data_IF_582217878912
#
_entry.id   IF_582217878912
#
_cell.length_a   1.000
_cell.length_b   1.000
_cell.length_c   1.000
_cell.angle_alpha   90.00
_cell.angle_beta   90.00
_cell.angle_gamma   90.00
#
_symmetry.space_group_name_H-M   'P 1'
#
loop_
_entity.id
_entity.type
_entity.pdbx_description
1 polymer ?
#
# COMPACT_ATOMS: atom_id res chain seq x y z
N UNK A 1 -13.74 17.80 1.05
CA UNK A 1 -12.78 18.30 -0.22
C UNK A 1 -11.69 17.28 -0.43
N UNK A 2 -12.05 17.02 -1.79
CA UNK A 2 -10.26 16.02 -2.15
C UNK A 2 -10.07 17.02 -3.48
N UNK A 3 -8.25 16.83 -2.71
CA UNK A 3 -7.86 18.61 -3.67
C UNK A 3 -7.24 17.58 -4.73
N UNK A 4 -7.29 18.28 -6.37
CA UNK A 4 -6.80 17.86 -8.01
C UNK A 4 -7.44 15.83 -8.05
N UNK A 5 -8.62 16.17 -8.07
CA UNK A 5 -9.29 15.08 -8.77
C UNK A 5 -8.93 14.44 -9.84
N UNK A 6 -8.34 15.40 -10.94
CA UNK A 6 -7.53 14.25 -11.83
C UNK A 6 -6.65 13.23 -11.61
N UNK A 7 -5.61 13.57 -10.63
CA UNK A 7 -5.12 12.55 -10.20
C UNK A 7 -5.05 11.23 -9.41
N UNK A 8 -5.06 10.01 -9.93
CA UNK A 8 -5.26 8.98 -9.38
C UNK A 8 -5.12 8.66 -8.28
N UNK A 9 -5.75 8.56 -7.24
CA UNK A 9 -6.25 7.67 -6.30
C UNK A 9 -7.22 7.08 -5.34
N UNK A 10 -6.82 6.68 -4.33
CA UNK A 10 -8.02 5.59 -3.66
C UNK A 10 -8.34 6.26 -2.46
N UNK A 11 -9.70 7.11 -1.93
CA UNK A 11 -9.81 7.38 -0.68
C UNK A 11 -10.61 5.91 0.13
N UNK A 12 -10.05 5.50 0.72
CA UNK A 12 -10.50 4.81 2.11
C UNK A 12 -11.61 4.88 3.16
N UNK A 13 -12.76 4.26 3.35
CA UNK A 13 -13.88 4.63 4.26
C UNK A 13 -14.36 2.91 4.52
N UNK A 14 -15.06 3.69 5.65
CA UNK A 14 -16.00 2.58 6.28
C UNK A 14 -17.60 3.13 6.38
N UNK A 15 -18.46 2.40 5.81
CA UNK A 15 -19.49 2.43 6.07
C UNK A 15 -20.37 1.43 7.27
N UNK A 16 -21.08 2.16 8.20
CA UNK A 16 -22.40 1.20 8.89
C UNK A 16 -23.60 1.05 7.67
N UNK A 17 -24.27 -0.27 8.49
CA UNK A 17 -26.11 -0.04 7.70
C UNK A 17 -26.89 1.26 8.16
N UNK A 18 -26.82 2.21 7.20
CA UNK A 18 -27.65 3.11 6.56
C UNK A 18 -26.90 4.45 6.46
N UNK A 19 -25.65 4.24 7.04
CA UNK A 19 -24.54 5.06 6.84
C UNK A 19 -24.67 5.74 5.26
N UNK A 20 -23.87 7.22 5.62
CA UNK A 20 -23.60 7.49 4.11
C UNK A 20 -22.30 8.60 4.22
N UNK A 21 -21.27 8.22 3.13
CA UNK A 21 -20.22 9.58 3.27
C UNK A 21 -20.06 10.16 2.00
N UNK A 22 -19.83 11.50 2.23
CA UNK A 22 -19.60 12.42 1.28
C UNK A 22 -18.38 12.55 0.94
N UNK A 23 -18.16 12.86 -0.93
CA UNK A 23 -16.68 13.69 -0.66
C UNK A 23 -17.20 14.58 -1.94
N UNK A 24 -16.65 15.74 -1.45
CA UNK A 24 -16.63 16.89 -2.65
C UNK A 24 -15.19 17.22 -3.29
N UNK A 25 -15.60 17.60 -4.73
CA UNK A 25 -14.23 17.88 -5.70
C UNK A 25 -14.75 18.90 -6.64
N UNK A 26 -13.91 20.07 -6.71
CA UNK A 26 -13.59 21.04 -7.94
C UNK A 26 -13.18 20.79 -9.35
N UNK A 27 -14.30 20.91 -10.63
CA UNK A 27 -13.61 20.46 -11.65
C UNK A 27 -14.42 21.77 -12.62
N UNK A 28 -13.54 21.87 -13.95
CA UNK A 28 -14.21 22.56 -15.00
C UNK A 28 -14.98 21.51 -16.18
N UNK A 29 -15.73 22.24 -16.19
CA UNK A 29 -16.66 22.09 -17.80
C UNK A 29 -15.59 21.79 -18.94
N UNK A 30 -15.53 20.58 -18.99
CA UNK A 30 -15.01 19.80 -20.36
C UNK A 30 -13.74 18.94 -19.70
N UNK A 31 -13.86 18.65 -18.36
CA UNK A 31 -12.34 18.18 -17.63
C UNK A 31 -13.17 16.88 -17.76
N UNK A 32 -12.10 15.88 -17.68
CA UNK A 32 -12.81 14.22 -17.66
C UNK A 32 -12.95 13.77 -16.02
N UNK A 33 -14.02 13.29 -15.70
CA UNK A 33 -13.94 12.82 -14.47
C UNK A 33 -13.88 10.92 -14.42
N UNK A 34 -13.01 10.78 -13.72
CA UNK A 34 -13.23 9.14 -13.32
C UNK A 34 -13.11 8.39 -12.62
N UNK A 35 -13.99 7.93 -11.89
CA UNK A 35 -14.47 7.89 -10.51
C UNK A 35 -14.99 5.87 -10.58
N UNK A 36 -14.69 5.46 -9.55
CA UNK A 36 -15.01 3.99 -8.98
C UNK A 36 -15.74 3.94 -7.91
N UNK A 37 -15.91 2.76 -7.49
CA UNK A 37 -15.87 2.38 -5.84
C UNK A 37 -15.88 1.12 -5.83
N UNK A 38 -15.04 0.39 -5.00
CA UNK A 38 -14.25 -0.35 -4.52
C UNK A 38 -14.40 -1.05 -3.02
N UNK A 39 -14.50 -2.81 -3.34
CA UNK A 39 -15.04 -3.04 -1.76
C UNK A 39 -13.61 -4.04 -1.58
N UNK A 40 -13.28 -5.16 -0.51
CA UNK A 40 -12.30 -5.37 -0.31
C UNK A 40 -13.08 -7.04 -0.72
N UNK A 41 -11.94 -7.90 -1.23
CA UNK A 41 -12.51 -9.22 -1.80
C UNK A 41 -12.93 -10.53 -0.81
N UNK A 42 -12.82 -10.44 0.72
CA UNK A 42 -12.80 -10.73 1.93
C UNK A 42 -14.42 -10.79 2.39
N UNK A 43 -15.01 -11.46 3.12
CA UNK A 43 -16.16 -11.74 3.99
C UNK A 43 -17.46 -10.34 3.21
N UNK A 44 -16.56 -9.54 3.96
CA UNK A 44 -17.29 -8.65 4.28
C UNK A 44 -18.26 -7.91 2.43
N UNK A 45 -16.75 -7.96 1.83
CA UNK A 45 -17.00 -7.98 0.54
C UNK A 45 -18.20 -8.54 -0.51
N UNK A 46 -18.46 -10.16 0.53
CA UNK A 46 -19.10 -11.02 -0.52
C UNK A 46 -20.74 -10.30 -0.25
N UNK A 47 -20.77 -9.60 0.62
CA UNK A 47 -22.42 -9.13 1.16
C UNK A 47 -22.79 -7.82 0.82
N UNK A 48 -21.13 -6.87 1.39
CA UNK A 48 -21.13 -5.49 1.06
C UNK A 48 -21.33 -4.86 -0.28
N UNK A 49 -22.17 -4.44 -0.90
CA UNK A 49 -22.46 -3.76 -2.37
C UNK A 49 -23.23 -2.31 -2.23
N UNK A 50 -22.18 -1.39 -1.63
CA UNK A 50 -22.66 -0.62 -1.42
C UNK A 50 -22.82 0.16 -2.95
N UNK A 51 -23.45 1.87 -2.87
CA UNK A 51 -24.66 2.66 -3.99
C UNK A 51 -23.31 3.89 -4.37
N UNK A 52 -22.93 4.23 -5.54
CA UNK A 52 -22.13 5.28 -5.64
C UNK A 52 -23.54 6.88 -6.34
N UNK A 53 -23.67 7.58 -5.56
CA UNK A 53 -24.62 8.66 -6.37
C UNK A 53 -23.32 9.63 -6.14
N UNK A 54 -23.23 10.63 -7.77
CA UNK A 54 -22.65 11.67 -7.77
C UNK A 54 -23.79 12.63 -8.64
N UNK A 55 -23.33 13.54 -8.05
CA UNK A 55 -24.37 14.92 -7.68
C UNK A 55 -23.16 15.93 -8.19
N UNK A 56 -23.90 17.15 -8.91
CA UNK A 56 -23.13 18.29 -9.43
C UNK A 56 -24.10 19.35 -10.36
N UNK A 57 -23.70 20.35 -10.60
CA UNK A 57 -24.38 21.43 -11.65
C UNK A 57 -24.47 20.69 -13.11
N UNK A 58 -25.51 20.63 -14.15
CA UNK A 58 -25.73 20.23 -15.47
C UNK A 58 -25.64 19.05 -15.61
N UNK A 59 -25.28 18.37 -14.47
CA UNK A 59 -25.65 16.92 -14.37
C UNK A 59 -27.66 16.49 -14.77
N UNK A 60 -27.73 15.15 -15.52
CA UNK A 60 -28.97 14.99 -15.65
C UNK A 60 -29.11 13.75 -14.32
N UNK A 61 -30.20 14.04 -13.79
CA UNK A 61 -31.12 12.87 -13.27
C UNK A 61 -30.96 11.71 -13.74
N UNK A 62 -30.38 10.87 -12.94
CA UNK A 62 -30.02 9.85 -13.65
C UNK A 62 -30.87 7.69 -12.31
N UNK A 63 -31.87 7.71 -12.02
CA UNK A 63 -32.03 6.55 -11.21
C UNK A 63 -32.69 7.20 -10.26
N UNK A 64 -33.49 6.36 -8.98
CA UNK A 64 -33.71 7.06 -8.12
C UNK A 64 -32.83 7.22 -6.89
N UNK A 65 -32.72 8.48 -6.33
CA UNK A 65 -32.03 8.85 -5.36
C UNK A 65 -32.70 8.38 -4.04
N UNK A 66 -31.67 7.46 -3.30
CA UNK A 66 -32.46 7.26 -1.90
C UNK A 66 -32.69 8.58 -0.86
N UNK A 67 -33.97 8.68 -0.87
CA UNK A 67 -34.34 9.71 0.09
C UNK A 67 -33.21 10.28 1.73
N UNK A 68 -32.36 9.49 1.90
CA UNK A 68 -31.09 9.53 3.02
C UNK A 68 -30.02 10.81 2.70
N UNK A 69 -30.54 10.42 0.97
CA UNK A 69 -28.79 11.41 0.35
C UNK A 69 -29.64 12.87 -0.34
N UNK A 70 -28.94 13.51 0.57
CA UNK A 70 -29.30 15.23 0.14
C UNK A 70 -28.56 15.20 -1.08
N UNK A 71 -29.08 15.64 -2.21
CA UNK A 71 -28.66 16.99 -3.12
C UNK A 71 -28.94 18.38 -2.64
N UNK A 72 -27.79 19.00 -3.34
CA UNK A 72 -27.90 20.34 -3.39
C UNK A 72 -28.89 21.04 -4.42
N UNK A 73 -29.60 22.00 -4.27
CA UNK A 73 -30.40 22.74 -4.80
C UNK A 73 -30.11 22.92 -6.31
N UNK A 74 -30.49 23.01 -6.97
CA UNK A 74 -30.45 22.97 -8.24
C UNK A 74 -29.00 21.87 -9.64
N UNK A 75 -28.68 20.74 -8.28
CA UNK A 75 -27.69 19.70 -9.03
C UNK A 75 -28.64 18.83 -9.58
N UNK A 76 -28.19 17.99 -10.72
CA UNK A 76 -28.44 16.99 -10.94
C UNK A 76 -28.00 15.45 -10.49
N UNK A 77 -28.97 14.21 -10.12
CA UNK A 77 -28.02 13.25 -9.43
C UNK A 77 -27.87 11.69 -9.90
N UNK A 78 -26.67 11.40 -10.54
CA UNK A 78 -26.75 9.89 -11.14
C UNK A 78 -26.64 9.26 -10.06
N UNK A 79 -26.60 8.04 -10.11
CA UNK A 79 -26.88 6.70 -9.34
C UNK A 79 -26.47 5.61 -9.90
N UNK A 80 -25.38 4.99 -9.21
CA UNK A 80 -24.99 3.47 -9.58
C UNK A 80 -24.93 2.29 -8.93
N UNK A 81 -25.62 1.65 -9.03
CA UNK A 81 -25.91 0.30 -8.14
C UNK A 81 -24.36 -0.41 -8.08
N UNK A 82 -24.05 -0.58 -7.14
CA UNK A 82 -23.34 -1.26 -6.98
C UNK A 82 -23.27 -3.02 -7.37
N UNK A 83 -22.35 -2.91 -8.00
CA UNK A 83 -22.33 -4.38 -8.73
C UNK A 83 -21.01 -5.69 -9.06
N UNK A 84 -21.22 -6.48 -7.92
CA UNK A 84 -19.67 -7.12 -8.13
C UNK A 84 -19.50 -8.01 -9.13
N UNK A 85 -18.64 -8.17 -9.37
CA UNK A 85 -18.29 -8.98 -10.14
C UNK A 85 -18.24 -10.64 -9.84
N UNK A 86 -18.04 -11.27 -11.08
CA UNK A 86 -17.39 -12.48 -10.59
C UNK A 86 -16.27 -12.81 -9.84
N UNK A 87 -15.52 -12.21 -10.67
CA UNK A 87 -13.74 -12.17 -10.23
C UNK A 87 -13.01 -11.08 -9.50
N UNK A 88 -12.17 -10.72 -8.18
CA UNK A 88 -11.93 -9.23 -8.10
C UNK A 88 -10.24 -9.49 -8.71
N UNK A 89 -10.15 -8.13 -8.49
CA UNK A 89 -8.73 -7.67 -9.46
C UNK A 89 -7.44 -8.16 -8.22
N UNK A 90 -6.92 -8.02 -8.87
CA UNK A 90 -5.39 -8.06 -8.32
C UNK A 90 -5.08 -6.90 -8.15
N UNK A 91 -4.01 -6.61 -6.82
CA UNK A 91 -3.48 -5.15 -6.91
C UNK A 91 -2.00 -5.54 -6.86
N UNK A 92 -0.97 -5.07 -7.97
CA UNK A 92 0.15 -5.03 -7.80
C UNK A 92 1.53 -4.43 -6.98
N UNK A 93 1.23 -3.04 -6.73
CA UNK A 93 2.54 -2.37 -6.05
C UNK A 93 1.91 -2.61 -4.64
N UNK A 94 0.79 -2.95 -4.06
CA UNK A 94 0.32 -3.25 -2.79
C UNK A 94 -0.54 -4.68 -2.77
N UNK A 95 0.11 -6.20 -2.51
CA UNK A 95 -0.88 -7.05 -2.98
C UNK A 95 -1.81 -6.91 -2.16
N UNK A 96 -2.97 -6.90 -2.98
CA UNK A 96 -4.57 -6.80 -2.39
C UNK A 96 -5.03 -7.31 -3.49
N UNK A 97 -6.38 -7.13 -3.21
CA UNK A 97 -7.77 -8.04 -4.01
C UNK A 97 -8.87 -7.54 -3.01
N UNK A 98 -9.28 -7.05 -4.43
CA UNK A 98 -10.49 -6.07 -4.49
C UNK A 98 -11.92 -6.21 -5.66
N UNK A 99 -12.99 -5.71 -5.44
CA UNK A 99 -13.97 -6.02 -6.07
C UNK A 99 -14.25 -4.89 -6.44
N UNK A 100 -14.30 -4.12 -8.31
CA UNK A 100 -14.63 -3.11 -8.97
C UNK A 100 -16.08 -3.15 -8.93
N UNK A 101 -17.05 -2.41 -7.93
CA UNK A 101 -18.23 -2.66 -8.39
C UNK A 101 -19.17 -1.46 -9.04
N UNK A 102 -18.39 -0.22 -9.51
CA UNK A 102 -18.73 0.63 -10.14
C UNK A 102 -17.44 1.67 -10.80
N UNK A 103 -17.58 1.88 -12.24
CA UNK A 103 -16.44 2.42 -12.77
C UNK A 103 -17.30 3.58 -13.94
N UNK A 104 -17.18 4.41 -13.39
CA UNK A 104 -17.65 5.35 -14.62
C UNK A 104 -16.63 6.47 -15.03
N UNK A 105 -16.88 6.97 -16.11
CA UNK A 105 -16.17 7.84 -16.73
C UNK A 105 -16.97 9.01 -17.53
N UNK A 106 -16.88 10.22 -17.18
CA UNK A 106 -17.79 11.58 -17.92
C UNK A 106 -17.00 12.77 -18.24
N UNK A 107 -17.71 13.60 -19.01
CA UNK A 107 -17.04 14.66 -19.16
C UNK A 107 -17.96 15.48 -18.20
N UNK A 108 -17.64 16.41 -17.76
CA UNK A 108 -18.18 17.70 -16.85
C UNK A 108 -19.02 18.84 -17.80
N UNK A 109 -20.22 18.50 -17.99
CA UNK A 109 -21.10 19.61 -18.07
C UNK A 109 -21.25 20.68 -17.99
N UNK A 110 -20.97 21.56 -16.87
CA UNK A 110 -20.69 22.50 -16.20
C UNK A 110 -19.52 22.66 -14.92
N UNK A 111 -18.58 23.82 -14.74
CA UNK A 111 -17.75 23.77 -13.82
C UNK A 111 -18.53 24.22 -12.62
N UNK A 112 -18.27 23.95 -11.35
CA UNK A 112 -18.66 23.79 -9.91
C UNK A 112 -17.83 22.94 -9.34
N UNK A 113 -18.51 22.79 -7.84
CA UNK A 113 -18.31 21.42 -7.10
C UNK A 113 -18.98 20.46 -7.34
N UNK A 114 -18.62 19.07 -7.38
CA UNK A 114 -19.11 17.82 -7.52
C UNK A 114 -18.62 17.11 -6.09
N UNK A 115 -20.03 16.22 -5.95
CA UNK A 115 -20.44 16.01 -4.91
C UNK A 115 -20.26 13.87 -5.13
N UNK A 116 -19.47 13.38 -4.85
CA UNK A 116 -19.55 11.87 -4.54
C UNK A 116 -20.15 11.11 -3.28
N UNK A 117 -21.68 11.02 -3.24
CA UNK A 117 -22.02 9.98 -2.06
C UNK A 117 -21.69 8.71 -2.25
N UNK A 118 -21.50 7.50 -1.04
CA UNK A 118 -21.64 6.17 -0.93
C UNK A 118 -22.42 5.94 -0.20
N UNK A 119 -23.44 5.39 -0.16
CA UNK A 119 -24.50 4.92 0.47
C UNK A 119 -24.67 3.20 0.31
N UNK A 120 -24.68 2.50 1.68
CA UNK A 120 -25.44 1.04 1.74
C UNK A 120 -26.60 1.24 2.78
N UNK A 121 -27.17 0.63 2.28
CA UNK A 121 -29.37 0.68 2.67
C UNK A 121 -28.49 -0.65 3.56
N UNK A 122 -27.83 -1.74 3.32
CA UNK A 122 -27.96 -2.71 3.61
C UNK A 122 -26.63 -3.45 4.30
N UNK A 123 -26.43 -3.47 5.66
CA UNK A 123 -25.40 -3.68 6.02
C UNK A 123 -23.81 -2.78 5.84
N UNK A 124 -22.93 -3.03 6.31
CA UNK A 124 -21.98 -2.26 6.61
C UNK A 124 -20.78 -2.91 6.07
N UNK A 125 -19.51 -2.38 5.87
CA UNK A 125 -18.25 -2.42 5.06
C UNK A 125 -17.32 -1.45 4.70
N UNK A 126 -15.67 -1.99 5.02
CA UNK A 126 -14.76 -1.24 4.48
C UNK A 126 -15.34 -0.77 2.50
N UNK A 127 -14.83 0.38 2.21
CA UNK A 127 -14.96 0.79 0.62
C UNK A 127 -13.99 1.51 0.01
N UNK A 128 -13.62 1.83 -0.74
CA UNK A 128 -12.75 3.08 -1.92
C UNK A 128 -13.43 3.72 -2.93
N UNK A 129 -13.36 4.76 -2.72
CA UNK A 129 -13.73 5.54 -3.78
C UNK A 129 -12.04 6.02 -4.46
N UNK A 130 -12.11 5.22 -5.77
CA UNK A 130 -11.10 5.27 -7.05
C UNK A 130 -11.39 6.74 -7.55
N UNK A 131 -10.57 8.13 -7.80
CA UNK A 131 -10.63 8.79 -8.01
C UNK A 131 -9.47 9.39 -8.87
N UNK A 132 -9.96 9.83 -10.12
CA UNK A 132 -8.70 10.12 -11.40
C UNK A 132 -8.08 9.07 -12.16
N UNK A 133 -7.20 9.81 -12.77
CA UNK A 133 -6.85 8.77 -13.96
C UNK A 133 -5.41 9.27 -14.27
N UNK A 134 -4.85 10.34 -14.12
CA UNK A 134 -3.54 10.66 -13.79
C UNK A 134 -2.58 10.20 -12.97
N UNK A 135 -1.44 9.07 -12.97
CA UNK A 135 -0.89 8.57 -11.93
C UNK A 135 0.22 9.62 -11.99
N UNK A 136 0.59 10.18 -10.75
CA UNK A 136 1.54 10.69 -10.19
C UNK A 136 2.01 10.41 -9.03
N UNK A 137 2.69 11.25 -8.27
CA UNK A 137 3.71 10.56 -6.52
C UNK A 137 4.21 11.68 -6.32
N UNK A 138 4.12 12.25 -5.62
CA UNK A 138 5.02 12.59 -5.14
C UNK A 138 6.52 12.21 -4.22
N UNK A 139 7.75 12.60 -4.01
CA UNK A 139 8.43 11.75 -3.01
C UNK A 139 8.02 11.59 -1.64
N UNK A 140 7.29 11.89 -1.07
CA UNK A 140 6.93 11.89 0.43
C UNK A 140 5.86 10.47 -0.01
N UNK A 141 5.11 10.73 -0.53
CA UNK A 141 3.80 10.13 -1.06
C UNK A 141 4.31 8.22 -1.26
N UNK A 142 5.31 8.71 -2.54
CA UNK A 142 6.01 7.20 -2.88
C UNK A 142 6.85 6.76 -1.52
N UNK A 143 7.68 7.59 -0.64
CA UNK A 143 8.84 7.00 0.30
C UNK A 143 7.33 6.38 1.76
N UNK A 144 5.86 6.63 1.85
CA UNK A 144 4.95 6.53 2.48
C UNK A 144 4.49 4.90 1.84
N UNK A 145 4.50 4.50 0.75
CA UNK A 145 3.95 3.71 0.44
C UNK A 145 3.77 2.36 1.48
N UNK A 146 4.98 1.69 2.09
CA UNK A 146 5.41 0.79 3.09
C UNK A 146 4.45 0.98 4.37
N UNK A 147 3.83 2.08 4.84
CA UNK A 147 2.94 2.61 5.80
C UNK A 147 1.52 2.49 5.12
N UNK A 148 1.07 2.64 4.01
CA UNK A 148 0.11 2.71 2.98
C UNK A 148 0.13 1.65 2.99
N UNK A 149 0.81 0.54 2.64
CA UNK A 149 0.38 -0.88 2.66
C UNK A 149 -0.47 -1.25 3.98
N UNK A 150 -0.15 -1.59 4.62
CA UNK A 150 -0.30 -1.66 6.15
C UNK A 150 -1.82 -1.27 6.39
N UNK A 151 -2.25 0.54 6.22
CA UNK A 151 -3.58 0.86 5.97
C UNK A 151 -4.64 0.04 5.35
N UNK A 152 -3.87 -0.72 3.79
CA UNK A 152 -4.93 -1.06 2.58
C UNK A 152 -4.96 -2.95 3.69
N UNK A 153 -3.81 -3.35 3.86
CA UNK A 153 -4.14 -4.42 4.17
C UNK A 153 -5.13 -4.77 5.62
N UNK A 154 -5.53 -3.55 6.45
CA UNK A 154 -6.44 -3.27 7.49
C UNK A 154 -7.55 -3.24 6.66
N UNK A 155 -7.45 -2.64 5.66
CA UNK A 155 -8.94 -1.88 5.09
C UNK A 155 -9.28 -3.52 4.43
N UNK A 156 -8.85 -4.02 3.78
CA UNK A 156 -8.91 -5.61 3.49
C UNK A 156 -9.32 -6.54 4.54
N UNK A 157 -9.31 -6.20 6.13
CA UNK A 157 -9.77 -6.93 6.87
C UNK A 157 -8.92 -7.81 8.11
N UNK A 158 -7.50 -8.09 7.32
CA UNK A 158 -6.34 -8.42 8.04
C UNK A 158 -5.83 -7.70 9.45
N UNK A 159 -5.48 -9.20 10.17
CA UNK A 159 -5.39 -8.58 11.32
C UNK A 159 -3.89 -8.05 11.77
N UNK A 160 -3.31 -7.07 12.37
CA UNK A 160 -2.15 -6.67 12.99
C UNK A 160 -0.73 -8.21 12.40
N UNK A 161 -1.53 -8.79 13.69
CA UNK A 161 -0.47 -10.35 14.10
C UNK A 161 0.19 -10.61 12.62
N UNK A 162 -1.26 -10.88 11.53
CA UNK A 162 -1.10 -11.68 10.12
C UNK A 162 -0.13 -11.47 9.02
N UNK A 163 -0.48 -9.70 9.14
CA UNK A 163 0.59 -8.38 8.42
C UNK A 163 1.80 -8.95 8.77
N UNK A 164 2.22 -8.66 10.16
CA UNK A 164 3.86 -8.67 10.90
C UNK A 164 4.22 -9.68 10.51
N UNK A 165 3.60 -10.83 10.75
CA UNK A 165 3.77 -12.27 10.95
C UNK A 165 5.59 -13.05 9.98
N UNK A 166 4.75 -12.61 8.83
CA UNK A 166 6.20 -12.66 7.63
C UNK A 166 7.95 -12.02 8.44
N UNK A 167 7.74 -10.98 8.70
CA UNK A 167 8.57 -9.89 8.84
C UNK A 167 8.96 -10.42 10.20
N UNK A 168 8.12 -10.81 11.57
CA UNK A 168 8.46 -11.59 13.05
C UNK A 168 9.17 -12.33 12.70
N UNK A 169 8.88 -13.76 11.52
CA UNK A 169 9.30 -14.98 11.94
C UNK A 169 10.95 -14.48 11.26
N UNK A 170 10.92 -14.11 9.95
CA UNK A 170 12.52 -13.70 9.42
C UNK A 170 13.09 -13.21 10.46
N UNK A 171 12.68 -12.27 11.80
CA UNK A 171 13.63 -12.05 12.59
C UNK A 171 13.88 -12.58 13.61
N UNK A 172 12.91 -13.20 13.71
CA UNK A 172 13.18 -14.28 15.05
C UNK A 172 14.26 -15.31 14.65
N UNK A 173 13.49 -16.05 13.16
CA UNK A 173 14.56 -16.73 12.61
C UNK A 173 16.15 -16.36 12.79
N UNK A 174 16.50 -15.10 12.13
CA UNK A 174 17.58 -14.78 11.94
C UNK A 174 18.70 -14.14 13.27
N UNK A 175 17.99 -13.57 14.43
CA UNK A 175 18.15 -13.58 15.85
C UNK A 175 18.72 -15.10 16.20
N UNK A 176 18.29 -16.14 16.05
CA UNK A 176 18.70 -17.25 16.67
C UNK A 176 19.63 -17.72 16.22
N UNK A 177 19.36 -17.80 14.51
CA UNK A 177 20.31 -18.59 14.22
C UNK A 177 21.78 -17.47 14.15
N UNK A 178 21.62 -15.92 14.33
CA UNK A 178 23.10 -15.31 15.57
C UNK A 178 23.36 -16.07 16.25
N UNK A 179 22.02 -16.14 17.65
CA UNK A 179 22.91 -16.49 18.70
C UNK A 179 23.09 -17.77 19.20
N UNK A 180 22.75 -18.99 18.02
CA UNK A 180 23.50 -20.02 18.47
C UNK A 180 24.85 -19.90 18.06
N UNK A 181 25.55 -19.04 17.30
CA UNK A 181 26.48 -18.96 17.17
C UNK A 181 27.31 -17.81 18.63
N UNK A 182 27.55 -18.08 19.74
CA UNK A 182 27.70 -17.33 20.80
C UNK A 182 28.95 -16.58 20.34
N UNK A 183 29.94 -16.93 20.16
CA UNK A 183 31.24 -16.48 19.34
C UNK A 183 31.31 -15.25 18.28
N UNK A 184 30.29 -15.77 17.36
CA UNK A 184 30.41 -14.53 16.18
C UNK A 184 29.62 -13.65 16.73
N UNK A 185 28.39 -13.45 17.71
CA UNK A 185 27.42 -12.46 17.99
C UNK A 185 28.74 -11.95 18.61
N UNK A 186 29.02 -12.05 19.73
CA UNK A 186 30.16 -11.36 20.74
C UNK A 186 31.11 -10.60 19.94
N UNK A 187 31.86 -10.92 18.54
CA UNK A 187 32.52 -10.22 18.22
C UNK A 187 31.78 -9.16 17.21
N UNK A 188 30.00 -9.21 17.48
CA UNK A 188 29.92 -7.70 16.61
C UNK A 188 29.79 -6.69 17.02
N UNK A 189 30.08 -5.60 16.21
CA UNK A 189 30.12 -4.52 16.92
C UNK A 189 28.93 -3.51 16.02
N UNK A 190 28.71 -2.40 16.65
CA UNK A 190 27.39 -1.74 15.96
C UNK A 190 27.01 -1.69 14.87
N UNK A 191 28.19 -1.13 13.57
CA UNK A 191 27.52 -1.25 12.36
C UNK A 191 27.47 -3.09 11.68
N UNK A 192 28.19 -4.17 12.27
CA UNK A 192 27.79 -5.50 12.00
C UNK A 192 26.77 -5.30 12.30
N UNK A 193 25.71 -4.89 13.42
CA UNK A 193 24.32 -4.94 13.77
C UNK A 193 23.48 -4.54 13.01
N UNK A 194 23.71 -3.34 13.21
CA UNK A 194 23.04 -2.53 11.92
C UNK A 194 23.05 -2.78 10.45
N UNK A 195 24.16 -3.36 9.97
CA UNK A 195 23.97 -4.29 8.58
C UNK A 195 22.95 -5.37 8.71
N UNK A 196 23.26 -6.05 9.62
CA UNK A 196 22.52 -7.63 9.72
C UNK A 196 21.48 -7.33 9.95
N UNK A 197 21.10 -6.72 10.76
CA UNK A 197 19.09 -5.75 10.99
C UNK A 197 18.35 -5.76 9.61
N UNK A 198 19.68 -4.72 8.64
CA UNK A 198 18.56 -3.99 7.66
C UNK A 198 18.91 -4.94 6.65
N UNK A 199 19.84 -6.49 6.60
CA UNK A 199 19.25 -7.21 6.04
C UNK A 199 18.17 -8.08 5.86
N UNK A 200 18.06 -8.45 7.12
CA UNK A 200 16.93 -9.62 7.69
C UNK A 200 15.59 -8.45 7.95
N UNK A 201 15.70 -7.29 7.80
CA UNK A 201 14.36 -6.47 7.28
C UNK A 201 14.17 -6.75 5.81
N UNK A 202 14.95 -6.69 5.24
CA UNK A 202 14.82 -6.51 3.33
C UNK A 202 14.13 -8.27 2.95
N UNK A 203 14.48 -8.81 3.60
CA UNK A 203 14.49 -10.52 3.50
C UNK A 203 12.64 -10.70 3.96
N UNK A 204 12.93 -10.29 4.92
CA UNK A 204 11.19 -10.20 5.96
C UNK A 204 10.78 -9.16 4.92
N UNK A 205 10.99 -8.06 4.37
CA UNK A 205 9.81 -7.69 3.28
C UNK A 205 9.33 -8.48 1.62
N UNK A 206 10.64 -9.36 1.56
CA UNK A 206 10.41 -10.05 0.31
C UNK A 206 9.26 -11.26 0.87
N UNK A 207 9.31 -11.90 1.95
CA UNK A 207 8.32 -12.91 2.43
C UNK A 207 7.42 -12.04 2.86
N UNK A 208 7.35 -10.81 3.48
CA UNK A 208 5.89 -10.11 3.79
C UNK A 208 5.32 -10.09 2.24
N UNK A 209 5.94 -9.63 0.62
CA UNK A 209 5.26 -9.50 -0.23
C UNK A 209 5.05 -11.23 -1.00
N UNK A 210 5.55 -11.68 -0.67
CA UNK A 210 5.20 -12.79 -1.19
C UNK A 210 3.97 -13.54 -0.24
N UNK A 211 4.08 -13.45 0.70
CA UNK A 211 2.33 -13.85 1.78
C UNK A 211 1.39 -13.30 1.47
N UNK A 212 1.52 -11.75 1.48
CA UNK A 212 0.49 -11.40 0.37
C UNK A 212 -0.03 -11.18 -0.85
N UNK A 213 1.07 -11.63 -1.26
CA UNK A 213 0.68 -12.09 -3.51
C UNK A 213 -0.30 -13.33 -2.94
N UNK A 214 0.56 -14.15 -1.87
CA UNK A 214 -0.05 -15.58 -1.96
C UNK A 214 -1.61 -15.70 -1.68
N UNK A 215 -1.89 -15.05 -0.74
CA UNK A 215 -3.09 -14.48 0.45
C UNK A 215 -3.98 -13.39 -1.05
N UNK A 216 -3.66 -12.97 -1.64
CA UNK A 216 -4.50 -11.82 -2.46
C UNK A 216 -4.98 -12.71 -3.72
N UNK A 217 -4.25 -13.35 -4.05
CA UNK A 217 -3.97 -14.49 -5.42
C UNK A 217 -5.18 -15.41 -5.56
N UNK A 218 -5.34 -16.08 -3.73
CA UNK A 218 -6.47 -16.69 -3.77
C UNK A 218 -7.63 -16.29 -3.54
N UNK A 219 -8.10 -14.88 -3.47
CA UNK A 219 -9.07 -14.14 -3.50
C UNK A 219 -9.51 -13.64 -4.83
N UNK A 220 -8.16 -13.48 -5.98
CA UNK A 220 -8.48 -13.05 -7.28
C UNK A 220 -8.56 -13.48 -8.20
N UNK A 221 -8.46 -12.99 -9.56
CA UNK A 221 -8.02 -13.43 -10.52
C UNK A 221 -6.41 -13.24 -10.75
N UNK A 222 -5.89 -13.83 -12.03
CA UNK A 222 -4.22 -13.64 -12.06
C UNK A 222 -4.37 -12.03 -13.05
N UNK A 223 -3.42 -11.40 -12.88
CA UNK A 223 -2.96 -10.19 -13.28
C UNK A 223 -2.08 -9.95 -13.76
N UNK A 224 -1.53 -9.60 -14.85
CA UNK A 224 -0.25 -8.92 -14.84
C UNK A 224 0.79 -8.57 -14.02
N UNK A 225 -0.06 -7.41 -13.21
CA UNK A 225 0.43 -7.25 -12.00
C UNK A 225 1.26 -7.69 -11.12
N UNK A 226 0.62 -8.82 -11.15
CA UNK A 226 1.57 -9.80 -10.29
C UNK A 226 3.22 -9.84 -10.66
N UNK A 227 3.61 -9.76 -11.62
CA UNK A 227 4.82 -9.48 -12.31
C UNK A 227 5.73 -8.12 -11.00
N UNK A 228 4.90 -7.12 -10.95
CA UNK A 228 5.31 -5.97 -10.44
C UNK A 228 5.45 -6.78 -8.51
N UNK A 229 4.71 -7.37 -7.96
CA UNK A 229 5.14 -7.82 -6.82
C UNK A 229 5.99 -8.65 -6.81
N UNK A 230 5.94 -9.53 -7.68
CA UNK A 230 7.15 -10.76 -8.07
C UNK A 230 8.15 -9.73 -8.20
N UNK A 231 8.88 -8.85 -8.60
CA UNK A 231 9.69 -7.74 -8.89
C UNK A 231 10.20 -7.42 -7.12
N UNK A 232 9.59 -6.56 -7.05
CA UNK A 232 9.66 -6.41 -5.21
C UNK A 232 9.77 -7.23 -4.47
N UNK A 233 9.36 -8.60 -4.45
CA UNK A 233 9.76 -8.92 -3.40
C UNK A 233 11.30 -9.82 -3.73
N UNK A 234 11.79 -10.36 -4.85
CA UNK A 234 12.86 -10.73 -5.34
C UNK A 234 14.16 -9.28 -5.29
N UNK A 235 13.46 -7.88 -5.69
CA UNK A 235 14.76 -7.62 -5.36
C UNK A 235 15.14 -7.05 -3.89
N UNK A 236 13.42 -7.17 -2.56
CA UNK A 236 13.63 -7.35 -1.43
C UNK A 236 15.07 -8.49 -1.03
N UNK A 237 14.56 -9.73 -1.64
CA UNK A 237 15.22 -10.33 -1.10
C UNK A 237 16.91 -10.68 -1.48
N UNK A 238 16.84 -10.11 -2.53
CA UNK A 238 18.55 -9.95 -3.17
C UNK A 238 19.42 -8.62 -2.33
N UNK A 239 18.61 -7.87 -1.88
CA UNK A 239 19.29 -6.81 -1.19
C UNK A 239 19.27 -6.93 -0.04
N UNK A 240 18.18 -8.23 0.62
CA UNK A 240 18.72 -8.74 2.11
C UNK A 240 19.84 -9.66 2.14
N UNK A 241 20.24 -10.86 1.05
CA UNK A 241 20.96 -11.27 0.98
C UNK A 241 22.59 -11.28 0.52
N UNK A 242 22.44 -9.90 0.13
CA UNK A 242 23.42 -9.04 -0.08
C UNK A 242 24.15 -8.43 1.43
N UNK A 243 23.12 -7.57 1.69
CA UNK A 243 23.55 -7.12 3.00
C UNK A 243 23.81 -8.02 4.45
N UNK A 244 22.74 -9.10 3.70
CA UNK A 244 23.87 -10.09 5.81
C UNK A 244 24.81 -10.91 4.86
N UNK A 245 25.39 -11.21 3.62
CA UNK A 245 26.89 -11.44 3.48
C UNK A 245 27.53 -10.08 3.89
N UNK A 246 27.66 -8.99 3.35
CA UNK A 246 28.66 -8.25 3.94
C UNK A 246 28.50 -7.61 5.04
N UNK A 247 27.63 -8.30 6.00
CA UNK A 247 27.71 -8.11 7.28
C UNK A 247 28.17 -9.29 7.91
N UNK A 248 28.16 -10.38 7.55
CA UNK A 248 28.25 -11.64 7.76
C UNK A 248 29.78 -12.37 7.69
N UNK A 249 29.83 -12.37 6.56
CA UNK A 249 31.55 -12.94 5.95
C UNK A 249 32.68 -12.26 6.46
N UNK A 250 32.16 -11.00 6.79
CA UNK A 250 33.46 -9.71 6.65
C UNK A 250 33.67 -9.84 8.06
N UNK A 251 34.23 -10.18 9.09
CA UNK A 251 34.70 -9.89 10.33
C UNK A 251 34.92 -8.01 10.75
N UNK A 252 35.98 -7.44 9.66
CA UNK A 252 36.12 -6.42 9.79
C UNK A 252 35.33 -5.39 9.33
N UNK A 253 33.87 -5.11 8.91
CA UNK A 253 33.13 -5.10 8.50
C UNK A 253 33.05 -3.67 10.02
N UNK A 254 32.94 -2.47 9.69
CA UNK A 254 33.09 -1.75 10.74
C UNK A 254 34.36 -1.19 10.95
N UNK A 255 35.30 -1.65 10.83
CA UNK A 255 36.45 -1.01 10.59
C UNK A 255 36.98 -0.22 9.32
N UNK A 256 37.25 1.08 9.16
CA UNK A 256 37.59 1.77 8.26
C UNK A 256 37.48 1.48 7.20
N UNK A 257 36.56 1.17 6.50
CA UNK A 257 36.69 0.94 4.97
C UNK A 257 35.48 1.31 3.95
N UNK A 258 36.42 2.58 3.15
CA UNK A 258 35.14 3.75 2.45
C UNK A 258 34.37 2.42 1.53
N UNK A 259 34.72 1.49 0.79
CA UNK A 259 34.35 0.88 -0.18
C UNK A 259 32.86 0.53 0.47
N UNK A 260 33.01 -0.52 1.75
CA UNK A 260 31.86 -1.37 1.96
C UNK A 260 30.79 -0.29 2.90
N UNK A 261 30.76 1.23 3.51
CA UNK A 261 30.11 2.20 3.59
C UNK A 261 29.48 2.49 2.52
N UNK A 262 29.86 2.44 1.06
CA UNK A 262 29.67 2.83 -0.17
C UNK A 262 28.35 1.90 -0.44
N UNK A 263 28.53 0.73 -0.27
CA UNK A 263 27.78 -0.39 -0.41
C UNK A 263 26.52 -0.43 0.32
N UNK A 264 26.72 -0.17 1.69
CA UNK A 264 25.57 -0.11 2.50
C UNK A 264 24.50 1.03 2.25
N UNK A 265 25.48 2.38 2.53
CA UNK A 265 24.57 3.55 1.38
C UNK A 265 23.63 3.26 -0.07
N UNK A 266 24.32 2.97 -0.56
CA UNK A 266 23.67 2.29 -2.03
C UNK A 266 22.40 1.10 -1.57
N UNK A 267 22.51 0.28 -0.45
CA UNK A 267 21.37 -0.94 -0.24
C UNK A 267 20.65 0.35 0.90
N UNK A 268 21.21 0.97 1.14
CA UNK A 268 19.81 1.99 2.22
C UNK A 268 18.81 2.50 0.96
N UNK A 269 19.67 3.41 -0.03
CA UNK A 269 19.29 4.16 -0.69
C UNK A 269 18.19 3.32 -1.60
N UNK A 270 18.53 2.27 -2.43
CA UNK A 270 18.03 1.40 -3.18
C UNK A 270 16.52 0.45 -1.90
N UNK A 271 16.62 0.89 -1.21
CA UNK A 271 16.09 0.21 -0.10
C UNK A 271 14.79 0.90 0.00
N UNK A 272 14.99 2.61 0.16
CA UNK A 272 13.80 3.42 0.17
C UNK A 272 13.11 3.63 -0.78
N UNK A 273 14.32 3.20 -2.23
CA UNK A 273 13.24 3.02 -2.93
C UNK A 273 12.61 2.24 -4.16
N UNK A 274 12.55 0.82 -3.33
CA UNK A 274 12.10 0.03 -3.62
C UNK A 274 10.87 -0.84 -2.47
N UNK A 275 11.02 0.22 -1.57
CA UNK A 275 10.06 0.25 -0.17
C UNK A 275 10.83 -1.40 0.78
N UNK A 276 11.76 -1.60 0.41
CA UNK A 276 12.25 -3.38 1.02
C UNK A 276 12.68 -2.43 2.27
N UNK A 277 12.46 -3.34 3.71
CA UNK A 277 12.81 -2.86 4.45
C UNK A 277 11.74 -2.28 6.00
N UNK A 278 10.95 -1.63 5.07
CA UNK A 278 9.80 -0.90 5.81
C UNK A 278 10.47 0.52 6.79
N UNK A 279 10.94 1.03 5.83
CA UNK A 279 11.97 1.96 6.36
C UNK A 279 13.13 1.75 6.75
N UNK A 280 12.81 0.80 8.12
CA UNK A 280 13.91 0.63 9.05
C UNK A 280 14.79 -0.01 8.54
N UNK A 281 14.77 -1.05 7.74
CA UNK A 281 16.03 -1.72 7.14
C UNK A 281 16.57 -0.75 6.24
N UNK A 282 16.23 0.40 5.84
CA UNK A 282 16.98 1.12 4.52
C UNK A 282 17.87 2.11 6.28
N UNK A 283 16.98 2.44 6.78
CA UNK A 283 17.71 3.58 7.70
C UNK A 283 18.81 2.87 8.71
N UNK A 284 19.06 1.39 8.93
CA UNK A 284 19.80 0.68 9.45
C UNK A 284 21.16 0.33 8.43
N UNK A 285 20.80 0.49 7.02
CA UNK A 285 21.81 0.06 6.23
C UNK A 285 22.73 1.57 6.39
N UNK A 286 21.68 2.71 6.00
CA UNK A 286 22.60 3.76 6.12
C UNK A 286 23.23 4.42 7.38
N UNK A 287 23.15 3.63 8.90
CA UNK A 287 23.66 3.78 9.72
C UNK A 287 24.93 2.73 9.71
N UNK A 288 25.01 1.54 9.10
CA UNK A 288 25.91 0.92 8.86
C UNK A 288 26.97 1.49 8.24
N UNK A 289 27.04 2.42 7.09
CA UNK A 289 27.49 3.14 6.23
C UNK A 289 28.28 4.31 6.94
N UNK A 290 27.65 4.74 7.80
CA UNK A 290 28.10 5.93 8.62
C UNK A 290 28.77 5.55 9.74
N UNK A 291 28.70 4.51 10.62
CA UNK A 291 29.12 4.49 12.19
C UNK A 291 30.60 3.88 12.15
N UNK A 292 31.71 4.67 12.59
CA UNK A 292 33.14 4.27 12.52
C UNK A 292 33.24 3.36 14.10
N UNK A 293 33.83 2.11 13.35
CA UNK A 293 33.93 1.41 14.59
C UNK A 293 35.77 1.49 14.63
N UNK A 294 35.85 1.88 15.86
CA UNK A 294 37.46 2.44 16.32
C UNK A 294 37.49 0.67 17.32
N UNK A 295 38.04 -0.36 17.25
CA UNK A 295 38.03 -0.77 18.47
C UNK A 295 39.13 -0.42 19.68
N UNK A 296 38.90 -0.32 20.54
CA UNK A 296 39.40 1.03 21.41
C UNK A 296 40.45 -0.57 21.97
N UNK A 297 41.55 -0.07 21.69
CA UNK A 297 42.70 -1.20 21.74
C UNK A 297 42.94 -1.79 23.44
#
# INVERSE_FOLDING_TARGET
PVENPSKSRVLYGQLSGGDLQYYSFEVEKGEKIVIGLIVPSGKEGLTFTPDLVIMGPGLSDEGEVPKTVEVPEGYGARIFSGKRPINATYEGFTPSAFYSLVRVDFQVPESGTYYAAVSSVEGGGNYGIVLGYRESFSLIEWLLIPLNQIRTYRWEGQSLPFIIFPLGVTLGAGILAISHKKEAAAGFNPARWAGTFAGLFFLGTGLSFTSQMLFSLSRSSYSHEVIITVFLALASIGLGIIALTLSLKDERYGVKSIRKQFYFLILGLAGLLLWAGWLIGPILALEAAVLPWRRKG
#
